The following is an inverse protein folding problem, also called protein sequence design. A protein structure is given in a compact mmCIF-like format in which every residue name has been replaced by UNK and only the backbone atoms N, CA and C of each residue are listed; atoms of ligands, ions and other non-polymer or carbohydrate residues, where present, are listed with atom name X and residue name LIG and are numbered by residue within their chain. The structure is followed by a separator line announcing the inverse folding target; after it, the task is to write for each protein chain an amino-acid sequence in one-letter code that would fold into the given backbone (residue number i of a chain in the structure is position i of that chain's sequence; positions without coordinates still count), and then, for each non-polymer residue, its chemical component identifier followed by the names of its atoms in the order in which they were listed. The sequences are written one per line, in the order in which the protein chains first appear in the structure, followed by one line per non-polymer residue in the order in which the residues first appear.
data_IF_152683483726
#
_entry.id   IF_152683483726
#
_cell.length_a   1.000
_cell.length_b   1.000
_cell.length_c   1.000
_cell.angle_alpha   90.00
_cell.angle_beta   90.00
_cell.angle_gamma   90.00
#
_symmetry.space_group_name_H-M   'P 1'
#
loop_
_entity.id
_entity.type
_entity.pdbx_description
1 polymer ?
#
# COMPACT_ATOMS: atom_id res chain seq x y z
N UNK A 1 -20.19 10.23 -6.82
CA UNK A 1 -18.96 9.82 -5.30
C UNK A 1 -18.87 8.54 -5.31
N UNK A 2 -17.51 8.10 -4.37
CA UNK A 2 -17.03 6.65 -5.03
C UNK A 2 -18.02 5.73 -3.84
N UNK A 3 -18.19 4.87 -4.46
CA UNK A 3 -19.51 3.44 -3.68
C UNK A 3 -18.30 2.15 -3.08
N UNK A 4 -17.36 2.08 -3.52
CA UNK A 4 -16.48 0.94 -3.98
C UNK A 4 -14.71 1.03 -3.53
N UNK A 5 -14.22 1.01 -2.41
CA UNK A 5 -13.21 1.41 -2.10
C UNK A 5 -11.96 -0.24 -2.45
N UNK A 6 -11.44 -0.26 -3.61
CA UNK A 6 -10.51 -1.82 -3.56
C UNK A 6 -9.06 -1.40 -2.88
N UNK A 7 -8.63 -2.78 -2.21
CA UNK A 7 -7.28 -2.53 -1.78
C UNK A 7 -6.59 -3.60 -2.13
N UNK A 8 -5.44 -3.66 -2.61
CA UNK A 8 -4.44 -4.80 -2.90
C UNK A 8 -3.10 -4.54 -2.16
N UNK A 9 -3.21 -5.20 -1.62
CA UNK A 9 -1.00 -5.50 -1.13
C UNK A 9 -0.68 -5.93 -2.51
N UNK A 10 0.55 -5.19 -2.37
CA UNK A 10 1.60 -5.88 -3.67
C UNK A 10 1.93 -7.99 -3.66
N UNK A 11 2.48 -8.00 -4.65
CA UNK A 11 2.67 -9.75 -4.80
C UNK A 11 3.98 -9.88 -3.79
N UNK A 12 4.18 -11.29 -4.15
CA UNK A 12 5.40 -11.51 -3.41
C UNK A 12 6.76 -10.95 -4.36
N UNK A 13 7.27 -10.31 -3.01
CA UNK A 13 8.52 -9.47 -3.80
C UNK A 13 10.24 -10.36 -3.52
N UNK A 14 11.12 -10.30 -4.40
CA UNK A 14 12.12 -10.17 -3.49
C UNK A 14 12.77 -9.26 -2.77
N UNK A 15 13.73 -10.10 -1.54
CA UNK A 15 13.31 -9.58 -0.26
C UNK A 15 14.91 -8.31 -0.30
N UNK A 16 14.92 -7.76 0.55
CA UNK A 16 15.98 -6.86 1.21
C UNK A 16 16.10 -6.96 3.00
N UNK A 17 17.39 -5.99 3.24
CA UNK A 17 17.79 -6.10 4.65
C UNK A 17 18.32 -4.37 5.19
N UNK A 18 18.35 -4.00 6.47
CA UNK A 18 18.72 -3.17 6.65
C UNK A 18 19.55 -3.66 8.34
N UNK A 19 20.93 -2.63 8.10
CA UNK A 19 21.76 -2.97 9.20
C UNK A 19 21.34 -1.71 10.00
N UNK A 20 20.67 -2.34 11.41
CA UNK A 20 20.08 -1.16 12.00
C UNK A 20 20.91 0.29 12.82
N UNK A 21 22.58 -0.30 12.98
CA UNK A 21 23.28 0.31 13.30
C UNK A 21 24.11 1.53 12.38
N UNK A 22 24.07 1.37 10.98
CA UNK A 22 24.36 2.25 10.42
C UNK A 22 23.48 2.90 9.42
N UNK A 23 22.35 2.22 8.77
CA UNK A 23 21.18 2.16 8.26
C UNK A 23 21.51 1.80 6.87
N UNK A 24 22.07 1.28 6.65
CA UNK A 24 22.82 0.74 5.04
C UNK A 24 21.81 -0.59 4.67
N UNK A 25 20.73 -0.27 3.72
CA UNK A 25 19.63 -1.27 3.09
C UNK A 25 20.86 -1.85 2.02
N UNK A 26 20.29 -3.15 1.90
CA UNK A 26 20.87 -3.99 0.83
C UNK A 26 19.91 -4.77 0.17
N UNK A 27 19.70 -4.78 -0.82
CA UNK A 27 18.80 -5.55 -1.37
C UNK A 27 19.29 -7.29 -1.60
N UNK A 28 18.12 -8.50 -1.75
CA UNK A 28 19.30 -9.43 -1.89
C UNK A 28 19.92 -9.75 -3.27
N UNK A 29 18.89 -9.21 -4.51
CA UNK A 29 19.78 -8.97 -5.97
C UNK A 29 20.41 -7.97 -5.49
N UNK A 30 21.82 -7.76 -7.12
CA UNK A 30 22.68 -7.55 -7.37
C UNK A 30 22.10 -5.56 -7.69
N UNK A 31 21.01 -5.81 -8.31
CA UNK A 31 20.47 -4.13 -8.69
C UNK A 31 18.79 -4.24 -8.40
N UNK A 32 18.22 -3.14 -8.22
CA UNK A 32 16.62 -3.04 -8.17
C UNK A 32 16.67 -2.38 -9.78
N UNK A 33 15.45 -2.36 -10.35
CA UNK A 33 14.97 -2.08 -11.72
C UNK A 33 15.20 -0.18 -11.54
N UNK A 34 14.90 0.25 -10.18
CA UNK A 34 15.24 1.63 -9.73
C UNK A 34 16.44 2.11 -9.26
N UNK A 35 16.90 1.15 -8.91
CA UNK A 35 18.62 1.33 -8.48
C UNK A 35 18.21 1.44 -6.91
N UNK A 36 17.30 1.73 -6.62
CA UNK A 36 16.64 2.30 -4.92
C UNK A 36 16.90 1.01 -4.18
N UNK A 37 17.45 0.59 -2.97
CA UNK A 37 17.76 -0.73 -2.21
C UNK A 37 16.19 -1.37 -1.53
N UNK A 38 15.55 -0.81 -1.16
CA UNK A 38 14.20 -0.84 -0.52
C UNK A 38 13.18 -0.95 -1.73
N UNK A 39 13.60 -1.15 -2.81
CA UNK A 39 12.59 -1.39 -3.72
C UNK A 39 12.73 -2.65 -4.59
N UNK A 40 12.37 -3.65 -4.47
CA UNK A 40 13.17 -4.73 -5.40
C UNK A 40 11.92 -5.04 -5.80
N UNK A 41 11.90 -5.91 -6.84
CA UNK A 41 10.50 -6.13 -8.34
C UNK A 41 10.21 -7.04 -7.37
N UNK A 42 8.62 -8.28 -8.32
CA UNK A 42 8.02 -8.75 -7.55
C UNK A 42 9.04 -10.58 -7.97
N UNK A 43 9.40 -11.58 -7.14
CA UNK A 43 9.79 -12.29 -7.66
C UNK A 43 9.04 -13.40 -9.02
N UNK A 44 9.19 -14.36 -9.36
CA UNK A 44 8.75 -15.24 -10.60
C UNK A 44 7.22 -15.42 -10.03
N UNK A 45 6.96 -15.99 -8.41
CA UNK A 45 5.66 -16.12 -8.11
C UNK A 45 5.06 -15.30 -7.87
N UNK A 46 5.54 -13.64 -7.55
CA UNK A 46 4.97 -12.64 -7.39
C UNK A 46 4.35 -12.31 -8.36
N UNK A 47 5.06 -12.58 -9.97
CA UNK A 47 4.49 -12.29 -11.34
C UNK A 47 3.20 -13.26 -11.27
N UNK A 48 3.26 -14.41 -11.25
CA UNK A 48 2.14 -14.98 -11.21
C UNK A 48 0.80 -14.68 -11.02
N UNK A 49 0.96 -14.39 -9.08
CA UNK A 49 0.14 -14.09 -8.15
C UNK A 49 -0.72 -12.29 -9.37
N UNK A 50 0.16 -11.53 -9.54
CA UNK A 50 -0.36 -10.21 -10.63
C UNK A 50 -1.04 -10.40 -11.51
N UNK A 51 -1.06 -11.97 -12.43
CA UNK A 51 -1.29 -12.58 -13.64
C UNK A 51 -3.18 -12.97 -12.64
N UNK A 52 -2.91 -13.72 -11.78
CA UNK A 52 -4.38 -13.90 -11.27
C UNK A 52 -4.68 -13.20 -10.52
N UNK A 53 -4.30 -11.75 -10.32
CA UNK A 53 -5.36 -11.07 -9.30
C UNK A 53 -5.73 -9.96 -10.52
N UNK A 54 -5.04 -9.92 -11.58
CA UNK A 54 -5.41 -9.46 -12.92
C UNK A 54 -6.63 -9.81 -13.36
N UNK A 55 -7.20 -11.49 -13.84
CA UNK A 55 -7.73 -12.13 -13.74
C UNK A 55 -9.25 -12.05 -13.11
N UNK A 56 -8.60 -11.62 -12.06
CA UNK A 56 -9.96 -11.53 -10.43
C UNK A 56 -10.62 -10.23 -10.64
N UNK A 57 -9.68 -9.16 -10.81
CA UNK A 57 -10.20 -7.73 -11.13
C UNK A 57 -10.77 -7.25 -12.30
N UNK A 58 -10.47 -7.83 -13.45
CA UNK A 58 -11.27 -7.51 -14.59
C UNK A 58 -12.81 -7.88 -14.65
N UNK A 59 -13.02 -8.45 -13.48
CA UNK A 59 -14.50 -9.62 -13.40
C UNK A 59 -15.52 -9.05 -11.77
N UNK A 60 -14.68 -7.93 -11.11
CA UNK A 60 -15.41 -7.41 -9.81
C UNK A 60 -16.52 -6.35 -10.31
N UNK A 61 -17.20 -6.73 -9.41
CA UNK A 61 -18.46 -5.39 -9.18
C UNK A 61 -18.20 -4.73 -7.97
N UNK A 62 -18.80 -3.10 -7.89
CA UNK A 62 -18.56 -2.44 -9.48
C UNK A 62 -17.23 -2.28 -10.34
N UNK A 63 -16.87 -2.41 -11.76
CA UNK A 63 -15.72 -2.30 -12.31
C UNK A 63 -14.76 -1.05 -11.64
N UNK A 64 -13.50 -1.64 -11.76
CA UNK A 64 -12.82 -0.43 -11.41
C UNK A 64 -12.64 0.98 -11.98
N UNK A 65 -12.92 1.83 -11.32
CA UNK A 65 -12.75 3.09 -12.37
C UNK A 65 -11.93 4.26 -12.16
N UNK A 66 -11.05 3.97 -11.14
CA UNK A 66 -9.90 5.19 -11.09
C UNK A 66 -8.45 3.81 -10.34
N UNK A 67 -7.68 3.91 -10.20
CA UNK A 67 -6.19 3.37 -10.01
C UNK A 67 -5.12 4.14 -9.35
N UNK A 68 -4.87 3.98 -8.35
CA UNK A 68 -3.84 4.64 -7.36
C UNK A 68 -3.21 3.70 -6.79
N UNK A 69 -1.56 3.99 -7.09
CA UNK A 69 -0.68 2.94 -6.60
C UNK A 69 0.31 3.88 -5.64
N UNK A 70 0.90 2.41 -4.73
CA UNK A 70 2.53 3.05 -4.18
C UNK A 70 3.47 3.36 -4.84
N UNK A 71 4.16 4.26 -5.25
CA UNK A 71 5.47 4.57 -5.72
C UNK A 71 6.45 3.43 -6.00
N UNK A 72 6.75 2.76 -4.48
CA UNK A 72 7.04 1.56 -4.91
C UNK A 72 6.88 0.63 -5.84
N UNK A 73 8.01 0.14 -7.00
CA UNK A 73 8.27 -0.53 -8.46
C UNK A 73 7.37 -1.82 -7.70
N UNK A 74 7.34 -2.57 -7.06
CA UNK A 74 6.57 -3.49 -6.58
C UNK A 74 4.81 -3.60 -6.83
N UNK A 75 4.60 -2.32 -6.10
CA UNK A 75 2.90 -2.21 -6.64
C UNK A 75 2.45 -2.11 -7.81
N UNK A 76 3.31 -0.79 -8.88
CA UNK A 76 3.04 -0.51 -9.92
C UNK A 76 3.60 -2.18 -11.09
N UNK A 77 3.95 -3.00 -10.11
CA UNK A 77 4.44 -4.45 -11.05
C UNK A 77 2.97 -5.22 -10.75
N UNK A 78 2.55 -5.47 -9.58
CA UNK A 78 1.66 -6.26 -9.28
C UNK A 78 0.34 -5.76 -10.20
N UNK A 79 0.18 -4.39 -10.27
CA UNK A 79 -0.97 -3.79 -11.11
C UNK A 79 -0.91 -4.17 -12.75
N UNK A 80 0.05 -4.43 -13.11
CA UNK A 80 0.51 -3.80 -14.54
C UNK A 80 -0.28 -4.70 -15.62
N UNK A 81 -0.39 -6.26 -15.07
CA UNK A 81 -1.31 -7.28 -16.09
C UNK A 81 -2.65 -6.88 -16.22
N UNK A 82 -2.83 -6.13 -15.12
CA UNK A 82 -4.65 -5.62 -15.25
C UNK A 82 -4.57 -4.34 -15.96
N UNK A 83 -3.50 -3.42 -15.50
CA UNK A 83 -3.75 -1.83 -16.26
C UNK A 83 -3.12 -2.15 -17.38
N UNK A 84 -2.54 -2.90 -17.98
CA UNK A 84 -1.93 -3.06 -19.52
C UNK A 84 -3.37 -3.64 -20.43
N UNK A 85 -4.25 -4.70 -19.66
CA UNK A 85 -5.12 -4.68 -20.36
C UNK A 85 -6.29 -3.36 -20.29
N UNK A 86 -6.21 -2.87 -19.03
CA UNK A 86 -7.64 -1.94 -18.71
C UNK A 86 -7.39 -1.17 -19.92
N UNK A 87 -5.86 -0.47 -19.95
CA UNK A 87 -5.92 0.95 -20.97
C UNK A 87 -6.10 0.49 -22.40
N UNK A 88 -5.59 -0.55 -22.91
CA UNK A 88 -5.62 -1.17 -24.43
C UNK A 88 -6.87 -1.39 -24.70
N UNK A 89 -8.21 -1.66 -23.80
CA UNK A 89 -9.64 -1.61 -24.14
C UNK A 89 -10.19 -0.34 -24.27
N UNK A 90 -9.01 0.70 -24.61
CA UNK A 90 -9.64 2.13 -24.33
C UNK A 90 -10.35 2.62 -23.52
N UNK A 91 -10.60 2.04 -22.13
CA UNK A 91 -10.36 2.82 -21.06
C UNK A 91 -9.69 3.96 -20.97
N UNK A 92 -8.92 4.69 -21.14
CA UNK A 92 -7.94 5.45 -21.25
C UNK A 92 -9.31 6.80 -20.72
N UNK A 93 -10.08 6.79 -21.28
CA UNK A 93 -11.38 7.59 -20.42
C UNK A 93 -11.67 7.88 -19.21
N UNK A 94 -11.24 6.73 -18.49
CA UNK A 94 -11.16 6.53 -17.13
C UNK A 94 -10.15 7.00 -16.15
N UNK A 95 -8.99 7.44 -16.99
CA UNK A 95 -8.13 8.11 -16.33
C UNK A 95 -6.78 7.75 -16.40
N UNK A 96 -6.01 7.92 -15.85
CA UNK A 96 -4.11 7.26 -15.58
C UNK A 96 -4.08 6.80 -14.53
N UNK A 97 -3.03 5.95 -14.43
CA UNK A 97 -2.56 5.63 -12.68
C UNK A 97 -1.73 6.78 -12.16
N UNK A 98 -2.80 7.23 -10.81
CA UNK A 98 -2.35 8.28 -10.02
C UNK A 98 -1.13 7.68 -9.07
N UNK A 99 0.32 8.07 -8.51
CA UNK A 99 1.19 7.53 -7.89
C UNK A 99 1.24 8.51 -6.82
N UNK A 100 0.67 7.66 -5.34
CA UNK A 100 0.57 8.56 -4.44
C UNK A 100 1.10 8.22 -2.64
N UNK A 101 2.21 8.84 -2.96
CA UNK A 101 3.37 8.80 -1.94
C UNK A 101 2.46 8.28 -0.59
N UNK A 102 1.18 8.77 -0.47
CA UNK A 102 0.46 8.27 1.08
C UNK A 102 -0.21 7.73 1.32
N UNK A 103 -0.49 6.75 0.22
CA UNK A 103 0.14 4.94 0.44
C UNK A 103 1.08 4.71 0.27
N UNK A 104 2.09 4.76 0.55
CA UNK A 104 3.48 4.40 0.23
C UNK A 104 3.78 3.21 1.57
N UNK A 105 5.03 2.82 1.48
CA UNK A 105 4.98 1.98 2.24
C UNK A 105 5.44 2.08 3.91
N UNK A 106 5.10 1.57 5.01
CA UNK A 106 5.71 1.87 6.42
C UNK A 106 7.35 1.74 6.82
N UNK A 107 7.84 2.80 7.13
CA UNK A 107 9.08 2.91 7.46
C UNK A 107 9.11 3.12 9.21
N UNK A 108 9.42 2.16 9.70
CA UNK A 108 9.43 2.50 11.23
C UNK A 108 10.63 3.71 11.87
N UNK A 109 9.97 4.60 12.89
CA UNK A 109 11.30 5.57 12.67
C UNK A 109 12.74 5.17 13.52
N UNK A 110 13.98 5.75 12.82
CA UNK A 110 14.83 5.67 12.89
C UNK A 110 15.27 6.89 12.93
N UNK A 111 17.43 6.72 13.54
CA UNK A 111 17.86 7.66 13.69
C UNK A 111 18.71 8.34 12.68
N UNK A 112 18.34 7.47 11.28
CA UNK A 112 19.15 7.92 10.22
C UNK A 112 17.95 7.80 8.66
N UNK A 113 18.09 8.64 8.08
CA UNK A 113 16.94 9.06 6.91
C UNK A 113 17.05 7.06 5.99
N UNK A 114 15.62 7.03 5.80
CA UNK A 114 15.02 6.09 4.83
C UNK A 114 15.28 6.77 3.62
N UNK A 115 15.59 5.63 2.48
CA UNK A 115 15.49 5.67 0.89
C UNK A 115 14.11 6.23 0.69
N UNK A 116 14.06 7.59 -0.44
CA UNK A 116 13.05 7.97 -0.58
C UNK A 116 12.63 6.60 -1.69
N UNK A 117 11.41 6.64 -1.66
CA UNK A 117 10.22 6.00 -2.88
C UNK A 117 10.62 6.44 -3.89
N UNK A 118 10.84 5.85 -5.14
CA UNK A 118 11.22 6.32 -6.83
C UNK A 118 10.27 7.39 -7.35
N UNK A 119 11.01 8.07 -8.07
CA UNK A 119 9.94 9.33 -8.70
C UNK A 119 9.57 8.93 -9.68
N UNK A 120 8.56 9.54 -10.97
CA UNK A 120 7.93 9.43 -11.81
C UNK A 120 8.86 9.42 -12.63
N UNK A 121 10.19 9.97 -12.69
CA UNK A 121 11.35 9.80 -14.00
C UNK A 121 11.82 8.62 -13.70
N UNK A 122 11.95 7.88 -12.30
CA UNK A 122 12.23 6.52 -12.40
C UNK A 122 11.60 5.70 -12.70
N UNK A 123 10.38 5.89 -12.90
CA UNK A 123 9.41 4.56 -13.08
C UNK A 123 8.45 4.73 -14.75
N UNK A 124 8.84 6.02 -15.23
CA UNK A 124 8.06 5.95 -16.39
C UNK A 124 9.05 4.82 -17.56
N UNK A 125 9.78 4.46 -17.24
CA UNK A 125 10.74 3.64 -18.15
C UNK A 125 10.65 2.42 -18.02
N UNK A 126 9.64 1.75 -17.15
CA UNK A 126 9.34 0.68 -16.84
C UNK A 126 7.42 0.63 -16.76
N UNK A 127 6.56 1.54 -16.54
CA UNK A 127 5.47 1.47 -16.65
C UNK A 127 4.62 3.00 -17.12
N UNK A 128 3.90 2.78 -18.31
CA UNK A 128 3.10 3.23 -19.19
C UNK A 128 2.05 3.70 -18.26
N UNK A 129 1.10 4.68 -18.85
CA UNK A 129 0.01 4.91 -18.19
C UNK A 129 -0.16 5.58 -16.90
N UNK A 130 0.49 6.41 -16.85
CA UNK A 130 1.19 7.14 -14.81
C UNK A 130 0.58 8.26 -15.38
N UNK A 131 -0.05 9.13 -14.79
CA UNK A 131 -0.60 10.41 -14.71
C UNK A 131 0.55 11.31 -14.10
N UNK A 132 1.26 12.29 -14.94
CA UNK A 132 2.46 12.83 -15.01
C UNK A 132 1.96 14.08 -13.89
N UNK A 133 0.92 14.81 -13.75
CA UNK A 133 0.02 15.93 -13.48
C UNK A 133 -0.02 15.73 -11.91
N UNK A 134 -0.58 14.38 -11.66
CA UNK A 134 -0.87 13.95 -10.25
C UNK A 134 0.43 14.13 -9.16
N UNK A 135 0.24 14.90 -8.33
CA UNK A 135 1.30 15.46 -7.20
C UNK A 135 0.87 14.81 -5.65
N UNK A 136 1.24 13.57 -5.07
CA UNK A 136 0.95 13.53 -3.62
C UNK A 136 0.80 14.62 -2.59
N UNK A 137 -0.18 14.65 -1.85
CA UNK A 137 -0.08 15.46 -1.08
C UNK A 137 0.10 14.92 0.59
N UNK A 138 0.14 14.07 0.89
CA UNK A 138 0.48 13.68 1.91
C UNK A 138 1.79 12.38 2.00
N UNK A 139 2.92 12.68 2.59
CA UNK A 139 4.21 11.91 2.42
C UNK A 139 4.74 11.34 4.05
N UNK A 140 5.11 10.24 4.01
CA UNK A 140 5.80 9.72 5.49
C UNK A 140 7.42 10.88 5.70
N UNK A 141 7.91 10.90 7.20
CA UNK A 141 8.90 11.78 7.41
C UNK A 141 9.64 10.84 7.01
N UNK A 142 10.84 11.86 6.67
CA UNK A 142 12.01 11.10 6.00
C UNK A 142 13.19 9.85 6.78
N UNK A 143 12.32 9.89 8.22
CA UNK A 143 12.97 8.85 9.59
C UNK A 143 11.90 7.85 9.95
N UNK A 144 10.86 8.03 9.11
CA UNK A 144 10.10 6.97 9.12
C UNK A 144 8.76 7.62 10.27
N UNK A 145 8.00 6.64 10.46
CA UNK A 145 6.67 7.05 11.21
C UNK A 145 6.65 6.10 12.22
N UNK A 146 5.86 6.27 13.42
CA UNK A 146 5.37 5.74 14.38
C UNK A 146 4.16 5.13 13.55
N UNK A 147 3.26 3.75 14.49
CA UNK A 147 2.33 2.74 13.71
C UNK A 147 1.07 3.74 13.89
N UNK A 148 0.90 5.15 15.14
CA UNK A 148 0.21 6.32 15.26
C UNK A 148 0.26 7.40 14.17
N UNK A 149 1.06 7.89 13.55
CA UNK A 149 1.70 8.44 12.80
C UNK A 149 1.09 7.88 10.68
N UNK A 150 1.40 6.57 11.11
CA UNK A 150 0.79 5.42 9.75
C UNK A 150 -0.72 5.68 10.02
N UNK A 151 -1.31 5.98 11.08
CA UNK A 151 -2.84 5.89 11.01
C UNK A 151 -3.13 6.96 10.59
N UNK A 152 -2.64 8.08 10.74
CA UNK A 152 -2.84 9.34 10.63
C UNK A 152 -2.68 9.72 8.84
N UNK A 153 -1.42 9.67 8.19
CA UNK A 153 -1.08 9.46 7.17
C UNK A 153 -2.04 8.96 6.27
N UNK A 154 -2.20 7.33 6.39
CA UNK A 154 -3.35 6.82 5.44
C UNK A 154 -4.75 7.42 5.63
N UNK A 155 -4.90 8.48 6.46
CA UNK A 155 -6.41 8.97 7.16
C UNK A 155 -6.46 9.94 6.24
N UNK A 156 -5.18 10.85 6.03
CA UNK A 156 -5.49 12.20 5.23
C UNK A 156 -5.42 11.50 3.90
N UNK A 157 -4.10 11.23 3.69
CA UNK A 157 -4.04 10.05 2.22
C UNK A 157 -6.19 9.47 1.70
N UNK A 158 -6.51 9.13 2.14
CA UNK A 158 -7.97 8.58 2.02
C UNK A 158 -8.81 9.10 1.64
N UNK A 159 -9.07 10.29 2.88
CA UNK A 159 -9.67 11.29 2.85
C UNK A 159 -9.71 12.41 1.56
N UNK A 160 -8.37 12.24 1.36
CA UNK A 160 -7.81 13.16 0.03
C UNK A 160 -8.09 12.56 -1.46
N UNK A 161 -7.96 11.21 -1.75
CA UNK A 161 -8.31 10.37 -2.66
C UNK A 161 -9.83 10.55 -2.86
N UNK A 162 -10.00 10.26 -1.86
CA UNK A 162 -12.05 9.71 -1.62
C UNK A 162 -12.90 11.34 -2.14
N UNK A 163 -12.20 12.17 -1.57
CA UNK A 163 -13.21 13.49 -1.55
C UNK A 163 -12.52 13.82 -2.71
N UNK A 164 -11.83 13.94 -3.42
CA UNK A 164 -11.21 14.34 -4.62
C UNK A 164 -11.74 13.42 -5.91
N UNK A 165 -11.89 11.74 -5.55
CA UNK A 165 -13.04 11.56 -6.12
C UNK A 165 -14.46 12.00 -6.47
N UNK A 166 -14.95 11.92 -5.06
CA UNK A 166 -15.99 12.38 -4.60
C UNK A 166 -16.70 13.31 -5.73
N UNK A 167 -16.18 14.50 -5.83
CA UNK A 167 -16.15 15.68 -6.34
C UNK A 167 -15.55 15.75 -8.08
N UNK A 168 -14.82 14.96 -8.68
CA UNK A 168 -14.44 14.03 -10.45
C UNK A 168 -15.87 13.92 -10.95
N UNK A 169 -15.77 14.94 -11.97
CA UNK A 169 -16.84 15.60 -12.78
C UNK A 169 -16.96 13.68 -13.73
N UNK A 170 -16.35 13.22 -13.69
CA UNK A 170 -16.86 11.62 -14.39
C UNK A 170 -17.32 11.15 -13.30
N UNK A 171 -17.54 11.13 -12.40
CA UNK A 171 -18.43 10.37 -11.18
C UNK A 171 -17.77 9.13 -10.90
N UNK A 172 -16.75 9.03 -10.97
CA UNK A 172 -16.21 6.93 -10.44
C UNK A 172 -17.22 6.77 -9.38
N UNK A 173 -17.67 5.67 -9.91
CA UNK A 173 -18.13 4.57 -8.18
C UNK A 173 -17.01 3.95 -7.75
N UNK A 174 -15.40 3.22 -8.55
CA UNK A 174 -15.09 2.06 -7.73
C UNK A 174 -13.72 3.31 -7.57
N UNK A 175 -12.39 2.56 -6.70
CA UNK A 175 -10.96 2.92 -6.75
C UNK A 175 -10.45 1.78 -6.40
N UNK A 176 -9.59 1.48 -6.92
CA UNK A 176 -8.45 0.69 -6.88
C UNK A 176 -7.00 1.28 -6.26
N UNK A 177 -6.66 0.87 -5.56
CA UNK A 177 -5.46 1.03 -4.57
C UNK A 177 -3.97 0.07 -3.97
N UNK A 178 -3.00 0.04 -4.68
CA UNK A 178 -2.33 -0.72 -4.52
C UNK A 178 -1.40 -0.26 -3.67
N UNK A 179 -1.02 -1.36 -2.47
CA UNK A 179 -0.06 -0.81 -1.21
C UNK A 179 0.54 -1.28 -1.09
N UNK A 180 1.22 -2.06 1.01
CA UNK A 180 1.95 -2.56 1.49
C UNK A 180 1.23 -3.45 2.70
N UNK A 181 1.62 -3.87 3.63
CA UNK A 181 1.15 -4.85 4.85
C UNK A 181 0.16 -3.75 5.84
N UNK A 182 1.37 -3.57 6.27
CA UNK A 182 1.24 -1.84 7.14
C UNK A 182 -0.35 -1.14 7.02
N UNK A 183 0.63 -0.38 6.13
CA UNK A 183 -0.39 0.57 5.44
C UNK A 183 -1.88 0.01 4.91
N UNK A 184 -2.16 -1.36 4.73
CA UNK A 184 -3.35 -1.73 4.28
C UNK A 184 -4.66 -2.15 5.45
N UNK A 185 -3.78 -2.88 6.25
CA UNK A 185 -4.12 -2.73 7.81
C UNK A 185 -4.68 -1.48 8.54
N UNK A 186 -3.92 -0.50 8.14
CA UNK A 186 -4.08 1.14 8.38
C UNK A 186 -5.58 1.59 8.13
N UNK A 187 -5.41 1.06 6.46
CA UNK A 187 -6.42 1.81 5.57
C UNK A 187 -7.65 1.22 5.74
N UNK A 188 -7.81 -0.36 6.43
CA UNK A 188 -9.09 -0.69 7.17
C UNK A 188 -9.64 -0.56 8.32
N UNK A 189 -8.34 -0.17 9.21
CA UNK A 189 -8.87 0.28 10.37
C UNK A 189 -9.35 1.56 10.26
N UNK A 190 -9.27 2.55 9.40
CA UNK A 190 -9.46 4.13 8.94
C UNK A 190 -10.81 4.10 8.13
N UNK A 191 -11.00 3.33 7.29
CA UNK A 191 -12.44 3.49 6.91
C UNK A 191 -13.33 2.49 7.39
N UNK A 192 -13.09 1.55 8.10
CA UNK A 192 -14.09 1.47 9.04
C UNK A 192 -13.98 1.84 10.83
N UNK A 193 -13.43 2.42 10.87
CA UNK A 193 -12.93 3.12 12.13
C UNK A 193 -13.07 2.51 13.49
N UNK A 194 -12.70 0.52 13.44
CA UNK A 194 -12.51 0.16 13.92
C UNK A 194 -10.75 0.27 14.23
N UNK A 195 -10.48 0.84 15.08
CA UNK A 195 -9.25 1.25 15.88
C UNK A 195 -8.82 0.27 16.87
N UNK A 196 -8.51 -0.55 17.64
CA UNK A 196 -8.34 -1.40 18.44
C UNK A 196 -6.96 -0.62 19.47
N UNK A 197 -7.03 -1.17 20.65
CA UNK A 197 -6.49 -0.47 21.09
C UNK A 197 -4.87 -0.99 21.42
N UNK A 198 -5.10 -2.81 21.13
CA UNK A 198 -3.80 -2.93 20.70
C UNK A 198 -3.60 -2.80 19.51
N UNK A 199 -2.36 -2.18 19.10
CA UNK A 199 -2.02 -2.13 17.72
C UNK A 199 -2.24 -4.02 17.15
N UNK A 200 -1.88 -4.79 17.68
CA UNK A 200 -1.38 -5.95 17.08
C UNK A 200 -3.03 -7.01 16.94
N UNK A 201 -3.85 -6.18 17.18
CA UNK A 201 -5.53 -7.27 17.15
C UNK A 201 -4.92 -7.63 15.24
N UNK A 202 -5.49 -8.76 15.42
CA UNK A 202 -5.66 -10.20 14.38
C UNK A 202 -7.40 -9.42 13.34
N UNK A 203 -7.41 -8.20 12.84
CA UNK A 203 -8.19 -7.62 12.44
C UNK A 203 -8.63 -7.60 11.11
N UNK A 204 -7.82 -7.03 10.15
CA UNK A 204 -7.49 -7.01 8.67
C UNK A 204 -5.96 -7.57 8.02
N UNK A 205 -6.43 -8.51 7.64
CA UNK A 205 -5.54 -9.82 6.91
C UNK A 205 -5.19 -8.85 5.82
N UNK A 206 -3.62 -9.19 5.71
CA UNK A 206 -2.86 -8.15 4.33
C UNK A 206 -1.79 -9.17 3.67
N UNK A 207 -2.67 -10.57 2.78
CA UNK A 207 -1.39 -11.52 1.97
C UNK A 207 -1.15 -10.58 0.95
N UNK A 208 -0.03 -11.09 0.46
CA UNK A 208 0.61 -11.07 -1.05
C UNK A 208 -0.77 -10.84 -2.24
N UNK A 209 -0.70 -10.37 -3.10
CA UNK A 209 -1.79 -9.48 -3.65
C UNK A 209 -3.61 -9.93 -3.35
N UNK A 210 -3.38 -10.30 -2.07
CA UNK A 210 -4.66 -10.36 -1.31
C UNK A 210 -5.49 -8.96 -1.55
N UNK A 211 -7.16 -8.90 -1.85
CA UNK A 211 -7.74 -7.60 -2.15
C UNK A 211 -8.84 -7.76 -0.86
N UNK A 212 -8.67 -6.69 -0.51
CA UNK A 212 -9.37 -5.82 0.20
C UNK A 212 -10.35 -5.43 -0.60
N UNK A 213 -11.92 -5.15 -0.35
CA UNK A 213 -13.46 -4.48 -0.65
C UNK A 213 -13.94 -4.28 0.30
N UNK A 214 -14.04 -2.56 0.47
CA UNK A 214 -14.47 -1.33 1.02
C UNK A 214 -15.92 -1.14 0.68
N UNK A 215 -17.07 -1.30 1.53
CA UNK A 215 -18.34 -0.56 0.52
C UNK A 215 -18.75 0.55 1.57
N UNK A 216 -19.35 1.59 1.27
CA UNK A 216 -19.34 3.14 1.50
C UNK A 216 -20.48 2.63 2.57
N UNK A 217 -21.28 3.11 4.00
CA UNK A 217 -22.03 2.77 4.89
C UNK A 217 -22.91 4.44 4.29
N UNK A 218 -22.85 5.43 4.18
CA UNK A 218 -23.40 6.49 4.07
C UNK A 218 -23.17 7.05 2.95
N UNK A 219 -23.97 7.90 1.88
CA UNK A 219 -23.79 9.19 1.09
C UNK A 219 -24.04 10.14 2.09
N UNK A 220 -24.35 10.17 2.67
CA UNK A 220 -24.30 11.20 3.61
C UNK A 220 -22.57 12.49 4.15
N UNK A 221 -22.35 14.25 3.65
CA UNK A 221 -21.47 14.37 3.55
C UNK A 221 -21.17 14.75 5.29
N UNK A 222 -21.49 14.53 5.82
CA UNK A 222 -21.85 14.64 7.70
C UNK A 222 -21.23 13.01 8.36
N UNK A 223 -20.92 12.53 7.54
CA UNK A 223 -20.27 11.26 8.29
C UNK A 223 -18.86 10.94 7.73
N UNK A 224 -18.38 12.22 6.67
CA UNK A 224 -16.66 11.97 6.42
C UNK A 224 -16.94 10.84 5.54
N UNK A 225 -14.82 10.37 5.66
CA UNK A 225 -14.78 9.25 5.09
C UNK A 225 -14.25 8.57 5.95
N UNK A 226 -13.84 8.71 6.98
CA UNK A 226 -13.14 7.54 8.38
C UNK A 226 -13.98 7.20 8.97
N UNK A 227 -14.25 5.93 8.98
CA UNK A 227 -15.62 5.70 9.55
C UNK A 227 -17.09 5.09 8.94
N UNK A 228 -16.53 5.54 7.64
CA UNK A 228 -18.02 5.33 6.79
C UNK A 228 -17.46 4.55 5.67
N UNK A 229 -17.09 3.14 6.64
CA UNK A 229 -16.95 2.19 5.42
C UNK A 229 -17.35 0.76 5.96
N UNK A 230 -18.07 -0.56 5.31
CA UNK A 230 -18.17 -1.70 5.75
C UNK A 230 -17.28 -2.41 4.99
N UNK A 231 -16.02 -3.64 5.81
CA UNK A 231 -15.01 -4.19 4.82
C UNK A 231 -15.85 -5.16 4.63
N UNK A 232 -16.03 -5.87 3.35
CA UNK A 232 -17.09 -7.02 2.24
C UNK A 232 -15.82 -7.91 2.30
N UNK A 233 -14.88 -7.61 1.94
CA UNK A 233 -13.95 -8.89 1.49
C UNK A 233 -12.56 -8.03 2.81
N UNK A 234 -12.08 -9.44 3.11
CA UNK A 234 -10.94 -8.95 4.00
C UNK A 234 -9.73 -9.63 3.61
N UNK A 235 -8.72 -8.93 2.75
CA UNK A 235 -7.61 -9.49 1.70
C UNK A 235 -7.64 -11.37 1.19
N UNK A 236 -9.23 -10.95 0.34
CA UNK A 236 -9.48 -12.16 -0.54
C UNK A 236 -8.17 -12.97 -1.62
N UNK A 237 -7.83 -14.53 -1.18
CA UNK A 237 -6.84 -14.64 -1.64
C UNK A 237 -7.64 -16.07 -2.59
N UNK A 238 -8.72 -16.85 -2.75
CA UNK A 238 -9.00 -17.78 -3.45
C UNK A 238 -8.90 -17.52 -4.54
N UNK A 239 -8.70 -16.53 -5.36
CA UNK A 239 -8.47 -16.40 -6.87
C UNK A 239 -6.80 -16.96 -7.25
N UNK A 240 -6.12 -16.85 -5.96
CA UNK A 240 -4.77 -17.10 -6.29
C UNK A 240 -4.16 -18.83 -6.07
N UNK A 241 -3.46 -19.39 -7.01
CA UNK A 241 -3.49 -20.44 -7.03
C UNK A 241 -2.54 -21.12 -5.73
N UNK A 242 -1.78 -19.78 -5.55
CA UNK A 242 -1.46 -20.57 -4.00
C UNK A 242 -1.63 -20.18 -2.41
N UNK A 243 -3.12 -19.57 -2.48
CA UNK A 243 -3.72 -19.51 -1.83
C UNK A 243 -3.15 -18.30 -0.47
N UNK A 244 -3.52 -18.33 0.47
CA UNK A 244 -3.11 -17.12 1.62
C UNK A 244 -1.87 -16.97 1.75
N UNK A 245 -0.67 -15.83 1.62
CA UNK A 245 0.96 -16.17 1.54
C UNK A 245 1.25 -14.65 2.55
N UNK A 246 1.95 -14.98 3.28
CA UNK A 246 2.95 -13.74 3.91
C UNK A 246 2.15 -12.88 4.59
N UNK A 247 1.25 -13.32 5.46
CA UNK A 247 0.27 -12.33 6.26
C UNK A 247 1.35 -11.64 7.16
N UNK A 248 1.27 -10.27 7.59
CA UNK A 248 1.56 -9.75 8.48
C UNK A 248 0.61 -9.11 9.63
N UNK A 249 1.32 -8.79 10.80
CA UNK A 249 0.76 -7.83 11.95
C UNK A 249 1.71 -6.99 12.36
N UNK A 250 1.04 -5.87 13.40
CA UNK A 250 2.28 -5.10 13.89
C UNK A 250 3.06 -5.51 15.02
N UNK A 251 3.22 -6.77 15.26
CA UNK A 251 3.92 -7.20 15.96
C UNK A 251 4.91 -8.41 15.55
N UNK A 252 6.09 -8.67 15.89
CA UNK A 252 7.25 -9.38 15.56
C UNK A 252 8.55 -8.01 15.53
N UNK A 253 9.90 -9.02 15.28
CA UNK A 253 11.08 -7.96 14.89
C UNK A 253 11.35 -7.34 13.53
N UNK A 254 10.43 -7.09 13.41
CA UNK A 254 10.24 -6.38 12.20
C UNK A 254 9.48 -4.66 12.45
N UNK A 255 9.07 -4.81 13.97
CA UNK A 255 9.38 -3.51 14.90
C UNK A 255 10.05 -2.73 15.04
N UNK A 256 10.86 -2.36 13.97
CA UNK A 256 12.20 -1.10 14.68
C UNK A 256 11.94 -0.06 14.74
N UNK A 257 11.72 0.02 15.73
CA UNK A 257 11.44 1.16 16.62
C UNK A 257 11.40 1.22 18.39
N UNK A 258 12.10 0.94 18.87
CA UNK A 258 12.14 0.96 20.35
C UNK A 258 11.00 2.11 20.81
N UNK A 259 9.94 1.87 21.31
CA UNK A 259 8.77 2.75 21.82
C UNK A 259 9.30 3.26 23.18
N UNK A 260 10.21 3.38 23.45
CA UNK A 260 10.57 3.67 25.14
C UNK A 260 11.64 5.27 24.27
N UNK A 261 11.28 5.99 25.48
CA UNK A 261 12.39 7.44 25.63
C UNK A 261 13.39 6.83 26.72
N UNK A 262 13.82 5.64 26.47
CA UNK A 262 14.73 5.00 27.51
C UNK A 262 15.58 4.11 26.93
N UNK A 263 16.19 4.09 25.56
CA UNK A 263 17.05 2.81 25.12
C UNK A 263 18.28 4.26 25.72
N UNK A 264 18.65 4.45 25.89
CA UNK A 264 19.99 5.23 26.06
C UNK A 264 21.09 5.19 27.22
N UNK A 265 20.69 3.69 27.99
CA UNK A 265 21.69 3.34 28.87
C UNK A 265 21.98 2.28 28.60
N UNK A 266 23.26 1.38 28.15
CA UNK A 266 23.64 0.80 27.81
C UNK A 266 24.51 -0.60 28.87
N UNK A 267 23.92 -0.98 29.39
CA UNK A 267 24.16 -1.61 30.61
C UNK A 267 25.14 -3.83 29.88
N UNK A 268 26.04 -3.71 29.35
CA UNK A 268 26.02 -5.32 28.96
C UNK A 268 26.26 -5.78 30.38
N UNK A 269 25.32 -7.18 30.41
CA UNK A 269 26.09 -7.92 31.42
C UNK A 269 25.75 -9.47 30.25
N UNK A 270 26.80 -9.70 30.53
CA UNK A 270 27.10 -11.67 29.70
C UNK A 270 26.46 -12.44 30.59
N UNK A 271 25.76 -13.51 30.30
CA UNK A 271 25.45 -14.50 30.97
C UNK A 271 26.13 -15.83 30.01
N UNK A 272 26.48 -16.80 30.27
CA UNK A 272 26.90 -17.98 29.60
C UNK A 272 25.80 -19.26 30.09
#
# INVERSE_FOLDING_TARGET
MIEVVYIVRHAFRANWSVDPQTGVYTASMARTPTGIPTDPPLTAKGVQQSKELANYLAKVEPPVDRIYSSPFYRCLQTLKPFSDTYFNEGKETRGKIRVDRGIGEFFGRAHFEHPEPPSLKLLTPHFDNLDADYVSVHMAGSRGESIVELHQRVRKALEHIVTTLDNDPEHPKSVLLCTHAATMIAAGRVLTGQMPENPDEDDFKCYTAGLSRFVRRSADPEKGIAGNWECELNSETSFLSGGAERGWHFDGEESFVDFSDTGMNGESESKL
#
